data_IF_877494221032
#
_entry.id   IF_877494221032
#
_cell.length_a   1.000
_cell.length_b   1.000
_cell.length_c   1.000
_cell.angle_alpha   90.00
_cell.angle_beta   90.00
_cell.angle_gamma   90.00
#
_symmetry.space_group_name_H-M   'P 1'
#
loop_
_entity.id
_entity.type
_entity.pdbx_description
1 polymer ?
#
# COMPACT_ATOMS: atom_id res chain seq x y z
N UNK A 1 -6.62 -13.12 -9.08
CA UNK A 1 -5.65 -13.14 -10.11
C UNK A 1 -6.11 -11.78 -10.82
N UNK A 2 -6.18 -10.36 -10.47
CA UNK A 2 -5.37 -9.45 -11.30
C UNK A 2 -4.72 -8.36 -12.03
N UNK A 3 -3.64 -9.03 -10.81
CA UNK A 3 -2.23 -8.11 -10.74
C UNK A 3 -1.02 -8.93 -11.97
N UNK A 4 -1.08 -10.88 -12.51
CA UNK A 4 -0.57 -10.87 -13.02
C UNK A 4 -0.89 -10.45 -14.39
N UNK A 5 -2.13 -9.76 -14.81
CA UNK A 5 -2.29 -9.24 -15.98
C UNK A 5 -1.59 -7.69 -16.42
N UNK A 6 -1.18 -6.98 -15.27
CA UNK A 6 -0.96 -5.49 -15.08
C UNK A 6 0.37 -5.53 -16.34
N UNK A 7 0.67 -5.24 -17.38
CA UNK A 7 1.88 -4.77 -18.13
C UNK A 7 3.16 -4.65 -17.14
N UNK A 8 2.99 -3.50 -16.07
CA UNK A 8 3.99 -3.41 -15.44
C UNK A 8 4.58 -4.14 -14.08
N UNK A 9 3.90 -5.33 -14.29
CA UNK A 9 4.30 -6.05 -13.07
C UNK A 9 5.51 -6.89 -14.33
N UNK A 10 5.08 -7.46 -15.18
CA UNK A 10 5.82 -7.73 -16.23
C UNK A 10 7.12 -6.87 -16.35
N UNK A 11 6.87 -6.25 -16.58
CA UNK A 11 8.04 -4.87 -17.02
C UNK A 11 8.62 -4.85 -15.79
N UNK A 12 8.78 -4.76 -14.50
CA UNK A 12 9.37 -5.17 -13.53
C UNK A 12 10.05 -6.19 -12.71
N UNK A 13 9.34 -7.20 -13.31
CA UNK A 13 10.24 -8.60 -13.12
C UNK A 13 11.37 -9.01 -14.06
N UNK A 14 10.51 -8.61 -15.44
CA UNK A 14 11.73 -8.34 -16.72
C UNK A 14 12.64 -7.49 -16.41
N UNK A 15 12.62 -6.86 -15.95
CA UNK A 15 13.76 -5.59 -15.83
C UNK A 15 14.67 -5.65 -14.28
N UNK A 16 14.50 -6.83 -13.68
CA UNK A 16 14.80 -7.74 -12.69
C UNK A 16 15.78 -8.40 -13.11
N UNK A 17 14.78 -9.86 -13.66
CA UNK A 17 16.00 -10.30 -14.55
C UNK A 17 17.12 -10.54 -15.50
N UNK A 18 16.75 -9.26 -16.54
CA UNK A 18 17.84 -8.58 -17.54
C UNK A 18 18.99 -8.27 -16.70
N UNK A 19 18.34 -7.26 -15.75
CA UNK A 19 19.38 -6.64 -15.09
C UNK A 19 20.89 -7.16 -14.59
N UNK A 20 20.43 -8.74 -13.75
CA UNK A 20 20.76 -9.42 -13.54
C UNK A 20 22.18 -9.58 -14.00
N UNK A 21 22.29 -10.39 -15.29
CA UNK A 21 23.28 -10.71 -15.95
C UNK A 21 24.63 -9.73 -16.17
N UNK A 22 24.38 -8.55 -15.98
CA UNK A 22 25.04 -7.23 -15.99
C UNK A 22 25.50 -6.70 -14.79
N UNK A 23 25.21 -7.14 -13.71
CA UNK A 23 25.42 -6.57 -12.40
C UNK A 23 26.32 -7.38 -11.61
N UNK A 24 26.20 -8.65 -11.92
CA UNK A 24 26.19 -9.72 -10.66
C UNK A 24 27.36 -11.14 -11.18
N UNK A 25 28.43 -11.10 -10.94
CA UNK A 25 29.39 -12.48 -11.42
C UNK A 25 30.47 -11.90 -12.62
N UNK A 26 31.74 -12.71 -12.31
CA UNK A 26 32.78 -12.91 -13.56
C UNK A 26 32.54 -12.77 -14.92
N UNK A 27 33.35 -12.48 -15.83
CA UNK A 27 32.35 -12.61 -16.94
C UNK A 27 33.05 -13.73 -17.54
N UNK A 28 32.20 -14.65 -17.67
CA UNK A 28 32.67 -15.74 -18.85
C UNK A 28 32.43 -15.61 -20.50
N UNK A 29 31.83 -14.73 -20.56
CA UNK A 29 31.21 -15.06 -22.26
C UNK A 29 31.49 -13.49 -23.16
N UNK A 30 32.67 -12.95 -23.44
CA UNK A 30 32.69 -11.70 -24.39
C UNK A 30 31.23 -11.63 -25.09
N UNK A 31 30.10 -10.92 -25.38
CA UNK A 31 29.23 -10.43 -25.96
C UNK A 31 29.79 -9.14 -26.31
N UNK A 32 30.33 -8.90 -27.05
CA UNK A 32 30.68 -7.30 -27.28
C UNK A 32 31.16 -6.80 -26.32
N UNK A 33 30.70 -5.33 -26.41
CA UNK A 33 30.74 -4.52 -24.95
C UNK A 33 29.91 -4.81 -23.94
N UNK A 34 29.27 -6.09 -24.02
CA UNK A 34 28.33 -6.61 -22.84
C UNK A 34 29.05 -7.44 -22.10
N UNK A 35 29.05 -7.88 -21.29
CA UNK A 35 29.60 -8.81 -20.15
C UNK A 35 28.69 -9.66 -20.12
N UNK A 36 28.82 -11.09 -20.47
CA UNK A 36 27.24 -11.69 -19.80
C UNK A 36 27.80 -12.75 -19.08
N UNK A 37 27.27 -12.88 -17.72
CA UNK A 37 28.12 -13.78 -16.86
C UNK A 37 26.55 -14.98 -16.64
N UNK A 38 26.77 -16.21 -16.55
CA UNK A 38 25.62 -16.99 -16.39
C UNK A 38 25.89 -17.32 -14.84
N UNK A 39 26.23 -17.02 -13.73
CA UNK A 39 26.05 -16.60 -12.31
C UNK A 39 24.93 -15.35 -12.22
N UNK A 40 25.30 -13.89 -12.65
CA UNK A 40 24.48 -12.73 -13.32
C UNK A 40 23.08 -13.53 -13.61
N UNK A 41 23.29 -14.07 -14.12
CA UNK A 41 21.97 -14.49 -14.62
C UNK A 41 20.86 -15.41 -13.58
N UNK A 42 21.64 -16.44 -13.35
CA UNK A 42 20.80 -17.38 -12.07
C UNK A 42 20.66 -16.28 -11.07
N UNK A 43 21.39 -15.30 -10.23
CA UNK A 43 21.19 -13.96 -9.94
C UNK A 43 19.84 -13.33 -10.17
N UNK A 44 19.81 -12.73 -11.53
CA UNK A 44 18.74 -12.44 -11.85
C UNK A 44 17.59 -12.93 -11.81
N UNK A 45 17.63 -14.10 -11.81
CA UNK A 45 16.39 -14.69 -11.79
C UNK A 45 15.73 -15.22 -10.49
N UNK A 46 16.51 -15.33 -9.63
CA UNK A 46 16.37 -15.79 -7.97
C UNK A 46 15.89 -14.12 -7.23
N UNK A 47 16.72 -12.97 -8.01
CA UNK A 47 15.96 -11.69 -7.03
C UNK A 47 14.67 -11.38 -7.79
N UNK A 48 14.48 -11.86 -8.70
CA UNK A 48 13.06 -11.72 -9.37
C UNK A 48 12.10 -12.38 -8.97
N UNK A 49 12.78 -14.00 -8.62
CA UNK A 49 11.37 -14.48 -7.98
C UNK A 49 11.55 -14.30 -6.91
N UNK A 50 12.72 -13.85 -5.78
CA UNK A 50 11.92 -13.37 -4.58
C UNK A 50 11.52 -11.86 -4.68
N UNK A 51 11.46 -11.05 -5.27
CA UNK A 51 10.80 -9.82 -6.13
C UNK A 51 8.84 -10.27 -6.37
N UNK A 52 8.61 -11.60 -7.07
CA UNK A 52 7.57 -11.74 -7.30
C UNK A 52 7.16 -12.08 -6.57
N UNK A 53 7.36 -12.97 -5.54
CA UNK A 53 6.90 -13.78 -4.42
C UNK A 53 6.68 -12.66 -3.20
N UNK A 54 6.98 -11.59 -2.86
CA UNK A 54 6.85 -10.43 -2.13
C UNK A 54 5.57 -10.10 -2.90
N UNK A 55 5.88 -9.33 -3.60
CA UNK A 55 4.73 -8.51 -4.74
C UNK A 55 3.79 -9.64 -4.67
N UNK A 56 3.62 -11.04 -4.80
CA UNK A 56 2.29 -11.58 -4.67
C UNK A 56 1.70 -11.65 -3.31
N UNK A 57 2.48 -11.80 -1.91
CA UNK A 57 2.27 -12.11 -0.81
C UNK A 57 1.97 -10.78 -0.21
N UNK A 58 2.43 -9.25 -0.96
CA UNK A 58 1.75 -7.70 -0.18
C UNK A 58 0.47 -7.98 -0.68
N UNK A 59 0.22 -8.30 -2.33
CA UNK A 59 -1.29 -8.06 -3.34
C UNK A 59 -1.98 -8.69 -2.40
N UNK A 60 -1.95 -10.09 -1.80
CA UNK A 60 -2.67 -11.11 -1.40
C UNK A 60 -3.29 -10.58 -0.28
N UNK A 61 -2.26 -10.06 0.49
CA UNK A 61 -2.86 -9.61 1.69
C UNK A 61 -3.39 -8.33 1.70
N UNK A 62 -3.05 -7.35 1.14
CA UNK A 62 -3.80 -6.32 0.45
C UNK A 62 -5.37 -6.35 0.40
N UNK A 63 -5.45 -7.12 -0.76
CA UNK A 63 -6.29 -8.08 -1.00
C UNK A 63 -7.69 -8.41 -0.40
N UNK A 64 -7.21 -9.08 1.36
CA UNK A 64 -7.32 -9.82 2.16
C UNK A 64 -8.11 -9.37 3.34
N UNK A 65 -6.89 -8.13 3.46
CA UNK A 65 -7.13 -7.25 5.04
C UNK A 65 -8.66 -6.00 4.65
N UNK A 66 -9.53 -6.46 5.06
CA UNK A 66 -10.66 -5.15 5.67
C UNK A 66 -10.50 -4.02 6.68
N UNK A 67 -10.63 -2.82 6.04
CA UNK A 67 -10.64 -1.88 6.63
C UNK A 67 -10.38 -1.75 7.93
N UNK A 68 -11.72 -2.54 8.37
CA UNK A 68 -12.04 -2.92 9.90
C UNK A 68 -10.79 -3.81 10.37
N UNK A 69 -10.16 -4.79 9.83
CA UNK A 69 -8.72 -5.53 10.55
C UNK A 69 -7.60 -4.59 10.67
N UNK A 70 -7.91 -3.73 9.71
CA UNK A 70 -6.60 -2.59 10.35
C UNK A 70 -6.37 -1.45 10.92
N UNK A 71 -8.25 -1.56 11.34
CA UNK A 71 -8.25 -0.25 12.41
C UNK A 71 -8.22 -1.07 13.45
N UNK A 72 -8.32 -2.43 14.11
CA UNK A 72 -8.47 -3.51 15.05
C UNK A 72 -6.96 -3.63 15.26
N UNK A 73 -6.06 -4.18 14.52
CA UNK A 73 -4.44 -4.17 14.47
C UNK A 73 -4.04 -2.95 15.32
N UNK A 74 -4.56 -1.71 14.62
CA UNK A 74 -3.99 -0.70 15.30
C UNK A 74 -4.88 0.09 16.95
N UNK A 75 -5.71 -0.94 16.91
CA UNK A 75 -6.26 -1.19 18.40
C UNK A 75 -6.10 -1.69 19.44
N UNK A 76 -5.59 -3.27 19.21
CA UNK A 76 -4.51 -3.64 19.86
C UNK A 76 -3.33 -3.87 19.77
N UNK A 77 -2.34 -3.15 19.40
CA UNK A 77 -1.57 -2.22 19.66
C UNK A 77 -0.91 -1.34 20.57
N UNK A 78 -2.31 -0.97 21.28
CA UNK A 78 -2.36 -0.12 21.98
C UNK A 78 -2.04 1.62 21.78
N UNK A 79 -2.21 1.53 20.11
CA UNK A 79 -2.36 2.90 19.65
C UNK A 79 -4.40 3.79 19.50
N UNK A 80 -4.54 3.64 21.01
CA UNK A 80 -5.59 4.19 21.14
C UNK A 80 -6.11 5.45 20.34
N UNK A 81 -6.99 5.76 19.95
CA UNK A 81 -7.46 6.75 19.27
C UNK A 81 -6.88 6.37 17.00
N UNK A 82 -5.76 5.90 17.01
CA UNK A 82 -5.09 5.82 15.69
C UNK A 82 -5.92 5.08 14.70
N UNK A 83 -6.69 4.02 15.33
CA UNK A 83 -7.70 3.09 14.60
C UNK A 83 -8.95 3.87 14.33
N UNK A 84 -9.44 4.68 15.10
CA UNK A 84 -10.46 5.54 15.08
C UNK A 84 -9.84 7.12 13.77
N UNK A 85 -8.80 7.35 13.99
CA UNK A 85 -8.17 8.19 12.84
C UNK A 85 -8.23 7.75 11.51
N UNK A 86 -7.41 6.86 11.31
CA UNK A 86 -7.48 5.64 10.00
C UNK A 86 -8.76 5.30 9.91
N UNK A 87 -9.81 5.02 10.02
CA UNK A 87 -11.24 4.33 9.82
C UNK A 87 -11.70 6.06 9.51
N UNK A 88 -11.50 7.11 10.06
CA UNK A 88 -12.42 8.82 9.92
C UNK A 88 -11.10 8.57 8.07
N UNK A 89 -9.70 9.02 8.34
CA UNK A 89 -9.03 8.99 7.00
C UNK A 89 -10.23 8.18 5.85
N UNK A 90 -9.77 7.16 6.04
CA UNK A 90 -10.51 5.98 4.77
C UNK A 90 -12.02 6.30 4.62
N UNK A 91 -12.67 7.03 5.44
CA UNK A 91 -14.04 7.67 5.37
C UNK A 91 -13.92 8.67 4.28
N UNK A 92 -13.37 9.63 4.80
CA UNK A 92 -13.06 11.17 4.78
C UNK A 92 -12.56 11.56 3.11
N UNK A 93 -11.50 9.78 2.67
CA UNK A 93 -10.90 9.99 1.63
C UNK A 93 -12.32 10.31 0.45
N UNK A 94 -13.12 9.15 -0.05
CA UNK A 94 -13.93 9.55 -0.91
C UNK A 94 -14.97 10.96 -1.03
N UNK A 95 -15.16 11.38 0.18
CA UNK A 95 -15.98 12.55 0.08
C UNK A 95 -14.79 13.90 0.03
N UNK A 96 -13.27 13.48 0.11
CA UNK A 96 -12.45 14.64 -0.12
C UNK A 96 -11.96 14.56 -1.44
N UNK A 97 -12.30 13.11 -2.04
CA UNK A 97 -12.05 13.19 -3.74
C UNK A 97 -13.23 13.85 -4.46
N UNK A 98 -14.17 14.17 -4.28
CA UNK A 98 -15.69 14.53 -4.20
C UNK A 98 -15.62 16.03 -4.30
N UNK A 99 -15.37 16.76 -2.95
CA UNK A 99 -14.98 18.03 -2.63
C UNK A 99 -13.61 18.69 -3.88
N UNK A 100 -12.82 17.38 -4.06
CA UNK A 100 -11.56 18.39 -4.80
C UNK A 100 -12.32 18.43 -6.45
N UNK A 101 -13.25 17.52 -6.20
CA UNK A 101 -13.26 17.29 -8.02
C UNK A 101 -14.08 18.45 -8.19
N UNK A 102 -14.97 18.59 -7.53
CA UNK A 102 -16.13 19.54 -7.73
C UNK A 102 -15.09 21.34 -7.40
N UNK A 103 -14.77 21.79 -6.60
CA UNK A 103 -13.53 22.70 -6.52
C UNK A 103 -12.07 22.81 -7.58
N UNK A 104 -11.75 22.11 -8.07
CA UNK A 104 -10.98 21.73 -9.20
C UNK A 104 -12.35 22.36 -10.34
N UNK A 105 -13.18 21.49 -10.86
CA UNK A 105 -14.51 22.23 -11.54
C UNK A 105 -14.47 23.92 -11.74
N UNK A 106 -14.75 24.04 -10.40
CA UNK A 106 -15.37 25.85 -10.10
C UNK A 106 -13.92 26.32 -10.48
N UNK A 107 -13.27 26.28 -10.07
CA UNK A 107 -11.69 26.85 -10.01
C UNK A 107 -11.70 27.11 -12.18
N UNK A 108 -11.85 25.82 -12.78
CA UNK A 108 -11.55 25.73 -14.09
C UNK A 108 -12.71 26.12 -15.19
N UNK A 109 -13.84 26.29 -14.45
CA UNK A 109 -14.88 27.32 -15.03
C UNK A 109 -14.64 28.82 -14.94
N UNK A 110 -14.18 28.38 -13.94
CA UNK A 110 -13.67 30.29 -13.53
C UNK A 110 -12.73 31.03 -14.20
N UNK A 111 -11.71 30.30 -14.84
CA UNK A 111 -10.83 30.73 -15.82
C UNK A 111 -9.93 30.42 -15.49
N UNK A 112 -9.30 29.98 -14.46
CA UNK A 112 -8.39 29.25 -13.43
C UNK A 112 -7.64 29.11 -14.23
N UNK A 113 -7.27 28.52 -15.59
CA UNK A 113 -6.49 27.88 -16.86
C UNK A 113 -5.22 28.72 -16.91
N UNK A 114 -5.79 30.30 -16.88
CA UNK A 114 -5.19 31.34 -17.41
C UNK A 114 -4.25 31.92 -16.37
N UNK A 115 -3.92 30.76 -15.46
CA UNK A 115 -3.36 31.48 -14.18
C UNK A 115 -3.16 30.31 -13.51
N UNK A 116 -2.32 29.42 -13.36
CA UNK A 116 -2.16 27.67 -13.04
C UNK A 116 -1.99 27.96 -11.71
N UNK A 117 -0.67 28.76 -11.04
CA UNK A 117 -0.07 28.96 -9.90
C UNK A 117 -1.40 29.45 -8.78
N UNK A 118 -1.58 30.56 -9.53
CA UNK A 118 -3.12 31.21 -9.07
C UNK A 118 -3.86 30.19 -8.35
N UNK A 119 -4.26 29.56 -9.05
CA UNK A 119 -5.27 28.12 -8.99
C UNK A 119 -4.91 27.30 -8.34
N UNK A 120 -3.74 26.77 -8.14
CA UNK A 120 -3.48 25.54 -7.43
C UNK A 120 -3.52 26.17 -6.24
N UNK A 121 -2.92 27.25 -5.84
CA UNK A 121 -2.56 27.91 -4.46
C UNK A 121 -4.38 28.08 -3.91
N UNK A 122 -5.34 28.81 -4.79
CA UNK A 122 -6.70 28.67 -4.07
C UNK A 122 -7.62 27.05 -4.54
N UNK A 123 -6.94 25.96 -5.53
CA UNK A 123 -7.50 24.86 -4.65
C UNK A 123 -6.96 24.37 -3.70
N UNK A 124 -5.57 24.28 -2.99
CA UNK A 124 -4.91 23.51 -2.00
C UNK A 124 -5.26 24.50 -0.97
N UNK A 125 -5.50 25.83 -0.60
CA UNK A 125 -6.33 26.58 0.27
C UNK A 125 -7.54 25.97 1.16
N UNK A 126 -8.23 25.95 -0.26
CA UNK A 126 -9.72 25.44 -0.15
C UNK A 126 -9.97 24.19 0.22
N UNK A 127 -9.29 23.66 -0.78
CA UNK A 127 -9.53 21.73 -0.25
C UNK A 127 -8.87 21.45 1.59
N UNK A 128 -7.76 22.44 1.79
CA UNK A 128 -7.13 22.11 3.17
C UNK A 128 -8.79 22.63 4.25
N UNK A 129 -8.69 23.96 3.94
CA UNK A 129 -9.78 24.52 4.89
C UNK A 129 -11.36 23.74 4.72
N UNK A 130 -11.75 22.77 3.72
CA UNK A 130 -12.87 22.10 3.49
C UNK A 130 -12.82 20.69 4.49
N UNK A 131 -11.44 20.32 4.24
CA UNK A 131 -11.14 19.22 5.09
C UNK A 131 -11.35 18.98 6.15
N UNK A 132 -10.40 20.23 7.09
CA UNK A 132 -10.77 20.61 8.59
C UNK A 132 -12.09 20.76 9.03
N UNK A 133 -12.47 21.62 8.18
CA UNK A 133 -14.03 21.84 8.79
C UNK A 133 -14.90 20.63 8.77
N UNK A 134 -14.67 20.22 7.63
CA UNK A 134 -15.30 18.66 7.76
C UNK A 134 -14.66 17.49 8.66
N UNK A 135 -14.14 17.77 8.84
CA UNK A 135 -12.85 16.81 10.49
C UNK A 135 -13.54 17.43 11.63
N UNK A 136 -13.77 18.28 11.48
CA UNK A 136 -14.28 18.86 13.41
C UNK A 136 -16.01 18.53 12.78
N UNK A 137 -16.26 18.92 11.94
CA UNK A 137 -18.24 18.57 11.57
C UNK A 137 -18.13 16.88 12.55
N UNK A 138 -17.64 16.11 11.90
CA UNK A 138 -17.62 14.61 11.89
C UNK A 138 -17.08 14.28 13.47
N UNK A 139 -16.06 14.66 14.07
CA UNK A 139 -15.56 14.66 15.33
C UNK A 139 -16.57 15.19 16.30
N UNK A 140 -17.11 16.50 16.42
CA UNK A 140 -18.08 16.81 16.74
C UNK A 140 -19.18 16.21 17.01
N UNK A 141 -20.12 15.69 15.60
CA UNK A 141 -21.22 14.73 15.80
C UNK A 141 -20.48 13.37 16.59
N UNK A 142 -19.30 12.79 16.21
CA UNK A 142 -19.11 11.62 17.21
C UNK A 142 -19.16 11.91 18.92
N UNK A 143 -18.37 13.35 19.32
CA UNK A 143 -18.50 13.17 20.61
C UNK A 143 -20.16 13.70 21.12
N UNK A 144 -20.85 13.93 20.18
CA UNK A 144 -22.49 14.38 20.83
C UNK A 144 -22.93 13.09 20.70
N UNK A 145 -22.41 12.04 20.14
CA UNK A 145 -23.03 10.23 20.56
C UNK A 145 -22.28 9.29 21.73
N UNK A 146 -21.68 10.70 22.22
CA UNK A 146 -20.85 9.87 23.60
C UNK A 146 -19.61 8.81 23.18
N UNK A 147 -19.11 8.92 21.76
CA UNK A 147 -17.93 8.47 21.56
C UNK A 147 -16.84 8.70 22.13
N UNK A 148 -15.83 8.03 22.98
CA UNK A 148 -14.99 8.26 23.50
C UNK A 148 -13.65 7.12 22.91
N UNK A 149 -12.73 7.47 21.77
CA UNK A 149 -11.71 6.57 21.20
C UNK A 149 -11.05 6.26 22.31
N UNK A 150 -10.57 6.71 23.23
CA UNK A 150 -10.00 6.35 24.12
C UNK A 150 -10.73 5.26 25.34
N UNK A 151 -11.41 5.03 25.27
CA UNK A 151 -12.32 4.24 26.72
C UNK A 151 -13.17 3.24 25.90
N UNK A 152 -13.38 3.10 24.76
CA UNK A 152 -13.92 1.85 24.30
C UNK A 152 -13.16 0.53 24.43
N UNK A 153 -14.15 -0.82 24.20
CA UNK A 153 -13.35 -1.80 24.64
C UNK A 153 -13.08 -2.18 23.11
N UNK A 154 -11.89 -2.95 22.96
CA UNK A 154 -10.92 -3.10 21.84
C UNK A 154 -11.51 -3.67 20.85
N UNK A 155 -11.35 -3.65 19.28
CA UNK A 155 -12.43 -4.24 18.29
C UNK A 155 -11.93 -5.73 18.21
N UNK A 156 -13.23 -6.61 18.31
CA UNK A 156 -12.61 -7.90 17.88
C UNK A 156 -12.42 -8.01 16.64
N UNK A 157 -11.08 -9.01 16.78
CA UNK A 157 -10.22 -9.06 15.45
C UNK A 157 -10.80 -10.64 15.31
N UNK A 158 -12.08 -11.08 14.20
CA UNK A 158 -12.67 -12.29 13.90
C UNK A 158 -11.28 -13.28 13.44
N UNK A 159 -10.77 -14.19 14.70
CA UNK A 159 -9.82 -14.92 14.34
C UNK A 159 -10.47 -15.99 13.29
N UNK A 160 -10.36 -16.56 11.92
CA UNK A 160 -10.30 -16.75 10.92
C UNK A 160 -9.31 -17.77 11.22
N UNK A 161 -10.21 -19.09 10.61
CA UNK A 161 -9.82 -20.75 10.34
C UNK A 161 -8.37 -20.56 9.47
N UNK A 162 -8.62 -19.84 8.38
CA UNK A 162 -7.71 -19.71 7.40
C UNK A 162 -6.28 -18.39 8.04
N UNK A 163 -6.49 -17.90 9.56
CA UNK A 163 -5.12 -17.45 9.43
C UNK A 163 -4.69 -18.47 10.34
N UNK A 164 -5.48 -19.62 10.84
CA UNK A 164 -4.42 -20.84 11.34
C UNK A 164 -4.12 -21.61 10.23
N UNK A 165 -4.40 -22.07 9.14
CA UNK A 165 -3.79 -22.44 8.02
C UNK A 165 -2.43 -21.40 7.74
N UNK A 166 -2.68 -20.32 7.71
CA UNK A 166 -1.73 -19.51 7.05
C UNK A 166 -0.23 -19.69 8.31
N UNK A 167 -1.05 -19.28 9.49
CA UNK A 167 0.27 -19.34 10.76
C UNK A 167 1.27 -20.87 10.00
N UNK A 168 0.08 -22.35 10.14
CA UNK A 168 0.68 -23.10 10.36
C UNK A 168 1.42 -23.94 8.97
N UNK A 169 1.23 -22.85 7.28
CA UNK A 169 1.77 -23.26 6.37
C UNK A 169 3.53 -21.88 6.36
N UNK A 170 2.94 -20.76 7.40
CA UNK A 170 4.07 -19.89 7.58
C UNK A 170 5.17 -20.83 8.44
N UNK A 171 4.96 -21.57 9.41
CA UNK A 171 5.64 -22.74 10.31
C UNK A 171 6.16 -23.73 9.82
N UNK A 172 5.64 -24.41 8.82
CA UNK A 172 5.98 -25.37 7.67
C UNK A 172 7.24 -25.00 7.17
N UNK A 173 6.99 -23.82 6.59
CA UNK A 173 7.88 -23.10 5.42
C UNK A 173 9.30 -22.45 6.18
N UNK A 174 9.02 -21.74 7.01
CA UNK A 174 10.10 -20.93 7.66
C UNK A 174 11.23 -22.47 8.36
N UNK A 175 10.41 -23.59 8.85
CA UNK A 175 11.54 -24.38 9.54
C UNK A 175 11.74 -25.64 8.03
N UNK A 176 11.18 -25.64 7.20
CA UNK A 176 11.57 -26.17 6.26
C UNK A 176 13.17 -25.46 5.16
N UNK A 177 12.70 -23.70 5.39
CA UNK A 177 13.86 -23.17 4.84
C UNK A 177 15.15 -23.23 5.75
N UNK A 178 14.87 -23.47 7.19
CA UNK A 178 16.54 -23.70 8.10
C UNK A 178 16.81 -24.96 7.78
N UNK A 179 15.79 -26.00 7.60
CA UNK A 179 16.46 -27.28 7.37
C UNK A 179 17.27 -27.46 5.96
N UNK A 180 17.10 -26.18 4.81
CA UNK A 180 17.58 -26.75 3.84
C UNK A 180 18.68 -25.64 4.05
N UNK A 181 19.17 -24.78 5.14
CA UNK A 181 19.84 -23.95 4.84
C UNK A 181 21.62 -24.87 6.18
N UNK A 182 21.21 -26.20 6.29
CA UNK A 182 21.89 -27.00 7.09
C UNK A 182 22.95 -28.21 6.47
#
# INVERSE_FOLDING_TARGET
MRILRRPRFWVFILSAAALGPFLIGEPNVPLGPFHVSWEGLAAGIEMAGRASALTLAFSLGLAALSLSDVVAVFDRLGLRGLGFATALAMNLLNTLREMATVTWQTIRQRGGVRRPLIALRLFLITTIANTLRYGDEVVNAATVRAFDPNKGPPASLPLRRADLWLAAALIGCSGLLLMLQK
#
